data_IF_944539873325
#
_entry.id   IF_944539873325
#
_cell.length_a   1.000
_cell.length_b   1.000
_cell.length_c   1.000
_cell.angle_alpha   90.00
_cell.angle_beta   90.00
_cell.angle_gamma   90.00
#
_symmetry.space_group_name_H-M   'P 1'
#
loop_
_entity.id
_entity.type
_entity.pdbx_description
1 polymer ?
#
# COMPACT_ATOMS: atom_id res chain seq x y z
N UNK A 1 29.00 -19.97 63.98
CA UNK A 1 27.92 -19.76 63.74
C UNK A 1 27.62 -18.03 63.08
N UNK A 2 28.77 -17.60 62.21
CA UNK A 2 29.02 -16.38 61.62
C UNK A 2 29.65 -16.48 60.34
N UNK A 3 29.57 -17.21 59.61
CA UNK A 3 29.55 -17.47 58.43
C UNK A 3 29.36 -17.55 56.84
N UNK A 4 27.61 -17.36 57.58
CA UNK A 4 26.36 -18.07 56.33
C UNK A 4 26.29 -16.37 56.10
N UNK A 5 26.60 -15.56 56.25
CA UNK A 5 26.03 -14.09 56.39
C UNK A 5 26.71 -13.41 55.07
N UNK A 6 28.36 -14.10 55.44
CA UNK A 6 29.05 -13.34 54.44
C UNK A 6 29.28 -13.80 53.19
N UNK A 7 28.52 -15.43 52.89
CA UNK A 7 28.39 -16.10 51.43
C UNK A 7 27.39 -15.89 51.06
N UNK A 8 26.22 -15.03 52.08
CA UNK A 8 24.70 -14.69 51.14
C UNK A 8 25.04 -13.55 50.45
N UNK A 9 25.65 -12.41 50.92
CA UNK A 9 26.21 -10.81 50.27
C UNK A 9 26.67 -11.10 48.68
N UNK A 10 27.86 -12.20 48.36
CA UNK A 10 27.92 -12.02 46.96
C UNK A 10 27.04 -12.42 45.76
N UNK A 11 26.03 -13.64 46.32
CA UNK A 11 24.45 -14.24 45.64
C UNK A 11 23.91 -13.23 45.63
N UNK A 12 23.24 -12.16 46.51
CA UNK A 12 22.87 -11.59 46.16
C UNK A 12 23.09 -10.02 45.33
N UNK A 13 24.31 -9.63 45.32
CA UNK A 13 24.73 -8.49 44.63
C UNK A 13 24.71 -9.25 43.30
N UNK A 14 24.94 -10.77 42.89
CA UNK A 14 24.50 -11.30 41.35
C UNK A 14 23.62 -11.34 41.41
N UNK A 15 22.23 -11.67 42.42
CA UNK A 15 21.04 -11.89 41.54
C UNK A 15 20.20 -10.19 41.04
N UNK A 16 21.07 -9.34 41.94
CA UNK A 16 20.46 -7.68 41.36
C UNK A 16 21.27 -7.29 40.20
N UNK A 17 22.24 -8.14 39.97
CA UNK A 17 23.62 -7.95 39.07
C UNK A 17 22.34 -8.38 36.98
N UNK A 18 21.77 -9.43 38.24
CA UNK A 18 21.03 -10.33 36.73
C UNK A 18 19.89 -9.72 36.21
N UNK A 19 19.18 -8.78 37.44
CA UNK A 19 17.84 -8.69 37.41
C UNK A 19 18.05 -7.46 37.02
N UNK A 20 19.40 -6.68 37.09
CA UNK A 20 19.74 -5.55 36.23
C UNK A 20 19.51 -5.36 34.44
N UNK A 21 20.10 -7.33 34.36
CA UNK A 21 20.52 -7.34 32.89
C UNK A 21 19.31 -7.59 31.88
N UNK A 22 18.71 -8.50 33.35
CA UNK A 22 17.31 -8.66 32.47
C UNK A 22 16.37 -7.42 31.97
N UNK A 23 16.42 -6.88 32.79
CA UNK A 23 15.60 -5.17 32.78
C UNK A 23 16.13 -4.87 31.44
N UNK A 24 17.38 -4.85 31.20
CA UNK A 24 17.65 -4.45 29.89
C UNK A 24 17.60 -4.58 28.79
N UNK A 25 17.56 -6.37 28.45
CA UNK A 25 16.79 -7.25 27.70
C UNK A 25 15.78 -6.70 27.56
N UNK A 26 14.95 -6.71 28.56
CA UNK A 26 13.35 -6.45 28.25
C UNK A 26 12.95 -5.44 27.43
N UNK A 27 13.47 -4.42 27.84
CA UNK A 27 13.29 -3.11 27.79
C UNK A 27 13.73 -2.52 25.90
N UNK A 28 15.04 -3.84 25.72
CA UNK A 28 15.52 -3.80 24.02
C UNK A 28 14.50 -4.67 23.25
N UNK A 29 13.85 -5.93 23.94
CA UNK A 29 12.51 -6.82 23.19
C UNK A 29 11.09 -5.75 23.44
N UNK A 30 11.15 -4.82 24.29
CA UNK A 30 9.92 -3.50 24.26
C UNK A 30 10.29 -2.78 22.74
N UNK A 31 11.18 -2.32 22.64
CA UNK A 31 12.07 -1.05 21.53
C UNK A 31 11.50 -2.22 20.27
N UNK A 32 12.34 -3.63 19.80
CA UNK A 32 11.76 -4.96 19.24
C UNK A 32 10.63 -4.67 18.78
N UNK A 33 9.57 -4.65 19.85
CA UNK A 33 7.97 -5.05 19.62
C UNK A 33 7.31 -3.85 18.84
N UNK A 34 7.80 -2.96 19.42
CA UNK A 34 7.45 -1.51 18.53
C UNK A 34 8.14 -1.29 17.18
N UNK A 35 8.97 -1.55 16.57
CA UNK A 35 9.35 -1.67 15.34
C UNK A 35 8.42 -2.40 14.81
N UNK A 36 8.74 -3.99 15.34
CA UNK A 36 7.79 -4.29 14.31
C UNK A 36 6.20 -4.17 13.82
N UNK A 37 5.95 -3.62 15.19
CA UNK A 37 4.01 -3.07 15.24
C UNK A 37 4.21 -1.78 13.80
N UNK A 38 5.55 -0.95 13.66
CA UNK A 38 5.11 -0.15 12.88
C UNK A 38 5.98 -0.43 11.66
N UNK A 39 6.53 -1.36 11.37
CA UNK A 39 6.46 -2.20 10.43
C UNK A 39 5.26 -3.29 9.49
N UNK A 40 4.72 -3.47 10.58
CA UNK A 40 2.71 -4.19 10.10
C UNK A 40 2.28 -3.27 9.61
N UNK A 41 2.06 -1.67 10.58
CA UNK A 41 1.74 -0.83 10.03
C UNK A 41 2.35 -0.16 8.59
N UNK A 42 2.72 -0.04 8.26
CA UNK A 42 3.67 0.00 7.18
C UNK A 42 3.27 -0.98 5.86
N UNK A 43 2.99 -2.23 5.86
CA UNK A 43 2.93 -3.13 5.13
C UNK A 43 1.53 -3.12 5.37
N UNK A 44 0.49 -2.63 5.73
CA UNK A 44 -0.61 -2.61 5.88
C UNK A 44 -1.24 -1.46 5.34
N UNK A 45 -0.53 -0.07 5.49
CA UNK A 45 -0.76 0.61 4.73
C UNK A 45 -0.70 0.39 2.77
N UNK A 46 0.16 0.01 2.92
CA UNK A 46 0.88 -0.57 1.59
C UNK A 46 0.19 -1.69 0.94
N UNK A 47 -0.76 -2.39 1.49
CA UNK A 47 -1.56 -3.39 0.91
C UNK A 47 -2.64 -3.11 0.56
N UNK A 48 -3.17 -1.55 1.40
CA UNK A 48 -4.34 -0.76 1.11
C UNK A 48 -4.21 -0.20 -0.08
N UNK A 49 -2.91 0.26 -0.42
CA UNK A 49 -2.70 1.49 -1.25
C UNK A 49 -2.50 0.47 -2.80
N UNK A 50 -2.13 -1.07 -2.81
CA UNK A 50 -2.37 -1.89 -3.98
C UNK A 50 -3.59 -2.27 -3.97
N UNK A 51 -4.48 -1.90 -4.17
CA UNK A 51 -5.56 -2.66 -4.69
C UNK A 51 -5.42 -3.35 -6.10
N UNK A 52 -6.06 -4.65 -6.44
CA UNK A 52 -5.58 -4.91 -7.82
C UNK A 52 -6.02 -4.36 -8.99
N UNK A 53 -4.90 -4.23 -9.65
CA UNK A 53 -5.01 -3.67 -10.87
C UNK A 53 -5.95 -4.40 -12.28
N UNK A 54 -6.95 -4.55 -11.87
CA UNK A 54 -8.49 -5.10 -12.43
C UNK A 54 -9.95 -5.10 -12.51
N UNK A 55 -10.26 -4.70 -13.69
CA UNK A 55 -11.77 -4.12 -13.77
C UNK A 55 -12.60 -3.72 -13.12
N UNK A 56 -13.29 -2.30 -13.34
CA UNK A 56 -14.50 -1.81 -12.50
C UNK A 56 -15.80 -2.29 -12.78
N UNK A 57 -16.12 -3.13 -12.07
CA UNK A 57 -17.59 -3.94 -12.17
C UNK A 57 -18.54 -2.65 -12.49
N UNK A 58 -18.94 -3.55 -13.84
CA UNK A 58 -19.53 -2.67 -14.67
C UNK A 58 -21.40 -3.05 -14.10
N UNK A 59 -21.82 -2.28 -13.45
CA UNK A 59 -22.94 -2.58 -13.26
C UNK A 59 -23.57 -1.41 -12.69
N UNK A 60 -23.72 -0.09 -13.38
CA UNK A 60 -24.12 1.04 -13.39
C UNK A 60 -25.70 0.65 -13.17
N UNK A 61 -26.22 0.73 -12.20
CA UNK A 61 -27.91 0.78 -11.99
C UNK A 61 -28.56 1.57 -12.89
N UNK A 62 -28.91 0.79 -13.73
CA UNK A 62 -29.89 1.73 -15.18
C UNK A 62 -31.35 2.27 -14.85
N UNK A 63 -31.31 3.65 -13.90
CA UNK A 63 -32.81 4.46 -14.04
C UNK A 63 -32.20 5.63 -14.14
N UNK A 64 -31.97 6.54 -15.56
CA UNK A 64 -33.34 6.64 -16.34
C UNK A 64 -34.21 7.50 -15.43
N UNK A 65 -34.30 8.69 -16.44
CA UNK A 65 -35.32 9.36 -15.40
C UNK A 65 -35.26 10.17 -14.13
N UNK A 66 -35.39 11.61 -14.46
CA UNK A 66 -35.74 12.99 -14.74
C UNK A 66 -35.45 14.18 -14.24
N UNK A 67 -34.18 14.74 -15.19
CA UNK A 67 -35.01 16.50 -15.32
C UNK A 67 -34.11 16.76 -16.35
N UNK A 68 -33.91 17.38 -17.39
CA UNK A 68 -33.52 17.98 -18.29
C UNK A 68 -34.62 19.40 -18.04
N UNK A 69 -33.88 20.28 -18.36
CA UNK A 69 -33.56 20.90 -19.60
C UNK A 69 -32.67 21.53 -19.99
N UNK A 70 -31.40 21.73 -20.81
CA UNK A 70 -31.16 22.65 -22.13
C UNK A 70 -30.03 23.69 -21.59
N UNK A 71 -29.56 24.17 -21.78
CA UNK A 71 -28.85 24.21 -23.48
C UNK A 71 -27.44 24.04 -23.12
N UNK A 72 -26.19 23.52 -24.16
CA UNK A 72 -26.10 24.09 -25.36
C UNK A 72 -25.43 23.27 -26.42
N UNK A 73 -25.95 23.61 -27.64
CA UNK A 73 -25.12 22.74 -29.13
C UNK A 73 -25.69 23.49 -29.95
N UNK A 74 -24.36 23.84 -31.15
CA UNK A 74 -24.00 22.70 -31.88
C UNK A 74 -23.23 22.53 -32.66
N UNK A 75 -22.10 21.12 -33.79
CA UNK A 75 -21.71 20.98 -34.61
C UNK A 75 -20.44 21.32 -34.77
N UNK A 76 -19.39 20.62 -35.04
CA UNK A 76 -18.56 20.35 -36.01
C UNK A 76 -18.13 18.66 -35.40
N UNK A 77 -17.06 18.13 -36.08
CA UNK A 77 -17.00 17.06 -37.12
C UNK A 77 -15.48 15.84 -37.30
N UNK A 78 -15.31 14.92 -37.70
CA UNK A 78 -16.89 14.05 -38.76
C UNK A 78 -16.53 12.99 -39.08
N UNK A 79 -16.87 12.07 -39.60
CA UNK A 79 -16.91 10.35 -40.07
C UNK A 79 -15.72 10.30 -41.05
N UNK A 80 -14.89 9.80 -41.51
CA UNK A 80 -15.31 8.20 -41.91
C UNK A 80 -14.27 7.12 -40.81
N UNK A 81 -14.20 5.52 -41.02
CA UNK A 81 -13.73 4.55 -40.88
C UNK A 81 -12.92 4.64 -39.48
N UNK A 82 -13.39 3.19 -38.87
CA UNK A 82 -13.29 2.84 -37.76
C UNK A 82 -12.46 3.02 -36.96
N UNK A 83 -12.06 2.94 -35.57
CA UNK A 83 -11.24 3.63 -34.57
C UNK A 83 -9.91 1.93 -34.95
N UNK A 84 -9.41 2.18 -35.91
CA UNK A 84 -8.11 1.23 -35.49
C UNK A 84 -7.18 1.33 -34.35
N UNK A 85 -7.76 0.44 -33.65
CA UNK A 85 -7.24 0.16 -31.63
C UNK A 85 -6.14 -0.73 -31.59
N UNK A 86 -4.84 -0.30 -31.19
CA UNK A 86 -4.15 -1.38 -31.43
C UNK A 86 -3.24 -1.39 -29.95
N UNK A 87 -2.38 -2.29 -29.76
CA UNK A 87 -2.25 -2.69 -28.00
C UNK A 87 -0.53 -2.38 -28.29
N UNK A 88 -0.30 -1.64 -26.96
CA UNK A 88 0.56 -1.02 -26.39
C UNK A 88 1.61 -2.52 -26.30
N UNK A 89 2.83 -2.61 -26.66
CA UNK A 89 3.91 -3.45 -26.79
C UNK A 89 4.62 -3.76 -25.75
N UNK A 90 4.32 -2.52 -24.54
CA UNK A 90 5.26 -1.84 -23.21
C UNK A 90 4.61 -2.78 -22.01
N UNK A 91 2.78 -2.09 -22.13
CA UNK A 91 2.17 -2.67 -21.05
C UNK A 91 0.62 -3.35 -21.61
N UNK A 92 0.25 -3.25 -22.60
CA UNK A 92 -0.96 -4.06 -22.70
C UNK A 92 -1.90 -3.26 -23.26
N UNK A 93 -1.82 -2.11 -22.75
CA UNK A 93 -2.91 -1.10 -22.77
C UNK A 93 -3.49 -1.27 -24.22
N UNK A 94 -4.76 -1.09 -24.59
CA UNK A 94 -5.41 -0.68 -25.75
C UNK A 94 -5.59 0.98 -26.14
N UNK A 95 -4.63 1.05 -26.97
CA UNK A 95 -4.67 2.92 -27.29
C UNK A 95 -4.59 2.82 -28.85
N UNK A 96 -5.77 4.26 -29.71
CA UNK A 96 -5.54 4.60 -30.87
C UNK A 96 -4.54 4.31 -31.57
N UNK A 97 -4.79 3.83 -32.98
CA UNK A 97 -3.70 3.89 -33.83
C UNK A 97 -2.83 4.99 -34.34
N UNK A 98 -3.76 6.34 -33.95
CA UNK A 98 -3.16 7.52 -34.00
C UNK A 98 -2.35 8.36 -33.14
N UNK A 99 -2.04 7.53 -31.86
CA UNK A 99 -1.42 7.76 -31.16
C UNK A 99 0.01 7.55 -30.79
N UNK A 100 1.01 8.60 -30.74
CA UNK A 100 2.34 9.09 -30.91
C UNK A 100 3.05 8.50 -29.56
N UNK A 101 2.41 8.52 -28.67
CA UNK A 101 2.14 7.67 -27.07
C UNK A 101 1.40 6.71 -26.68
N UNK A 102 1.62 5.77 -25.72
CA UNK A 102 0.75 5.65 -24.44
C UNK A 102 -0.03 6.15 -23.74
N UNK A 103 -0.93 6.37 -23.53
CA UNK A 103 -1.38 7.50 -22.34
C UNK A 103 -1.38 6.75 -21.12
N UNK A 104 -1.12 5.45 -21.23
CA UNK A 104 -1.06 4.56 -19.96
C UNK A 104 -0.01 4.38 -19.52
N UNK A 105 1.39 4.78 -19.94
CA UNK A 105 2.65 4.23 -19.32
C UNK A 105 3.75 5.15 -20.43
N UNK A 106 3.49 6.00 -21.26
CA UNK A 106 4.39 6.86 -21.68
C UNK A 106 5.50 6.35 -22.77
N UNK A 107 5.25 4.95 -22.85
CA UNK A 107 5.75 4.98 -24.21
C UNK A 107 5.79 4.81 -25.80
N UNK A 108 6.49 5.03 -26.51
CA UNK A 108 6.27 5.87 -27.84
C UNK A 108 5.55 4.12 -28.37
N UNK A 109 5.03 4.91 -29.46
CA UNK A 109 3.85 3.51 -30.21
C UNK A 109 4.02 3.74 -31.59
#
# INVERSE_FOLDING_TARGET
>A
MADIKAERNPIEERIKALEAQVSDVNDLEILNKLDIINLKNEIEKLKMGFGPAGAPPEERPKKVSKKEPQKEKPKKKETPKGPEIRTCPKCGAVVPSRAKYCGKCGAKL
#
